data_IF_663926085959
#
_entry.id   IF_663926085959
#
_cell.length_a   1.000
_cell.length_b   1.000
_cell.length_c   1.000
_cell.angle_alpha   90.00
_cell.angle_beta   90.00
_cell.angle_gamma   90.00
#
_symmetry.space_group_name_H-M   'P 1'
#
loop_
_entity.id
_entity.type
_entity.pdbx_description
1 polymer ?
#
# COMPACT_ATOMS: atom_id res chain seq x y z
N UNK A 1 6.91 -23.08 9.73
CA UNK A 1 7.09 -21.48 9.30
C UNK A 1 8.27 -20.47 9.43
N UNK A 2 9.08 -20.01 8.70
CA UNK A 2 9.81 -19.09 8.23
C UNK A 2 9.40 -18.32 9.46
N UNK A 3 11.22 -17.59 9.72
CA UNK A 3 10.90 -16.10 10.75
C UNK A 3 10.12 -14.72 10.26
N UNK A 4 11.16 -14.73 8.59
CA UNK A 4 10.47 -13.67 7.88
C UNK A 4 8.80 -13.59 7.61
N UNK A 5 8.21 -14.77 7.41
CA UNK A 5 6.81 -14.87 6.79
C UNK A 5 6.06 -14.62 8.31
N UNK A 6 6.42 -14.98 9.53
CA UNK A 6 5.88 -14.58 10.85
C UNK A 6 5.99 -13.37 11.05
N UNK A 7 7.24 -12.86 10.79
CA UNK A 7 7.41 -10.84 10.70
C UNK A 7 6.91 -10.09 9.49
N UNK A 8 6.75 -10.71 8.70
CA UNK A 8 5.66 -9.73 7.74
C UNK A 8 4.03 -10.14 7.59
N UNK A 9 3.72 -11.23 8.10
CA UNK A 9 2.38 -10.73 8.25
C UNK A 9 1.80 -10.38 9.94
N UNK A 10 2.81 -10.42 10.91
CA UNK A 10 2.70 -9.53 11.98
C UNK A 10 2.82 -8.22 11.20
N UNK A 11 3.57 -7.62 10.87
CA UNK A 11 3.64 -6.58 10.31
C UNK A 11 2.61 -6.24 9.61
N UNK A 12 2.30 -6.74 8.50
CA UNK A 12 0.65 -6.32 7.87
C UNK A 12 -0.26 -6.48 9.11
N UNK A 13 -0.24 -6.66 10.16
CA UNK A 13 -1.26 -6.93 11.17
C UNK A 13 -1.40 -5.72 12.16
N UNK A 14 0.03 -5.00 12.17
CA UNK A 14 0.18 -3.66 12.56
C UNK A 14 -0.38 -2.64 11.99
N UNK A 15 -0.24 -2.53 10.62
CA UNK A 15 -0.50 -1.68 9.74
C UNK A 15 -1.98 -2.26 9.78
N UNK A 16 -2.93 -2.80 9.72
CA UNK A 16 -4.14 -3.04 9.53
C UNK A 16 -5.25 -2.68 10.90
N UNK A 17 -4.48 -2.86 12.19
CA UNK A 17 -4.60 -2.17 13.44
C UNK A 17 -4.32 -0.93 13.32
N UNK A 18 -3.57 -0.17 12.65
CA UNK A 18 -3.07 1.19 13.18
C UNK A 18 -4.13 2.03 12.40
N UNK A 19 -4.77 1.20 10.91
CA UNK A 19 -5.31 1.86 10.33
C UNK A 19 -6.83 1.88 10.58
N UNK A 20 -7.33 0.69 11.62
CA UNK A 20 -8.50 0.54 12.08
C UNK A 20 -8.48 1.69 12.82
N UNK A 21 -7.89 1.68 14.28
CA UNK A 21 -7.48 2.84 15.00
C UNK A 21 -7.44 4.30 14.11
N UNK A 22 -7.15 4.35 13.57
CA UNK A 22 -7.21 5.85 12.41
C UNK A 22 -8.46 6.50 12.11
N UNK A 23 -9.60 5.93 12.40
CA UNK A 23 -10.74 5.43 11.88
C UNK A 23 -11.47 6.31 13.07
N UNK A 24 -11.12 5.94 14.26
CA UNK A 24 -11.34 6.37 15.47
C UNK A 24 -10.79 7.87 16.07
N UNK A 25 -10.20 7.37 15.52
CA UNK A 25 -8.88 9.27 15.95
C UNK A 25 -8.55 9.94 14.93
N UNK A 26 -9.10 9.92 13.75
CA UNK A 26 -8.65 10.65 12.17
C UNK A 26 -9.07 11.77 12.20
N UNK A 27 -10.27 11.69 12.47
CA UNK A 27 -11.38 12.77 12.61
C UNK A 27 -11.63 13.43 11.20
N UNK A 28 -12.08 12.09 10.00
CA UNK A 28 -12.06 12.44 8.97
C UNK A 28 -13.23 11.51 8.34
N UNK A 29 -13.97 12.21 7.71
CA UNK A 29 -14.95 11.54 6.76
C UNK A 29 -14.69 10.06 5.76
N UNK A 30 -14.59 8.84 6.48
CA UNK A 30 -14.19 7.84 6.11
C UNK A 30 -15.13 7.16 4.74
N UNK A 31 -15.84 7.93 3.88
CA UNK A 31 -16.34 8.04 2.93
C UNK A 31 -16.23 9.00 1.87
N UNK A 32 -16.38 10.45 1.98
CA UNK A 32 -15.48 11.07 0.97
C UNK A 32 -14.15 11.45 0.95
N UNK A 33 -13.28 11.58 2.66
CA UNK A 33 -11.96 11.70 2.75
C UNK A 33 -11.16 11.09 2.57
N UNK A 34 -9.85 11.52 1.84
CA UNK A 34 -8.88 9.99 1.85
C UNK A 34 -8.28 9.79 3.31
N UNK A 35 -7.60 8.77 3.25
CA UNK A 35 -6.87 8.39 4.67
C UNK A 35 -5.89 9.16 5.21
N UNK A 36 -5.21 10.06 4.02
CA UNK A 36 -4.08 11.17 4.41
C UNK A 36 -4.26 12.07 4.67
N UNK A 37 -6.00 12.58 4.66
CA UNK A 37 -5.88 13.59 5.24
C UNK A 37 -6.42 13.37 6.72
N UNK A 38 -6.02 12.40 7.03
CA UNK A 38 -5.67 12.50 9.14
C UNK A 38 -4.91 12.87 9.25
N UNK A 39 -3.52 13.43 8.11
CA UNK A 39 -2.56 13.96 8.87
C UNK A 39 -2.81 15.56 9.88
N UNK A 40 -3.69 15.91 8.95
CA UNK A 40 -4.30 17.29 10.02
C UNK A 40 -4.28 17.25 11.11
N UNK A 41 -4.53 15.85 12.07
CA UNK A 41 -4.29 16.19 13.48
C UNK A 41 -3.09 14.84 13.89
N UNK A 42 -2.43 15.51 14.99
CA UNK A 42 -1.19 14.95 15.41
C UNK A 42 -1.29 13.21 15.72
N UNK A 43 -2.39 12.60 15.98
CA UNK A 43 -2.61 11.25 16.39
C UNK A 43 -2.64 10.67 14.91
N UNK A 44 -3.18 11.20 13.83
CA UNK A 44 -3.70 10.74 12.62
C UNK A 44 -2.31 10.75 11.62
N UNK A 45 -1.88 11.30 11.97
CA UNK A 45 0.34 11.38 10.81
C UNK A 45 0.71 10.83 11.96
N UNK A 46 0.66 10.32 13.12
CA UNK A 46 1.34 9.58 14.07
C UNK A 46 0.62 7.97 13.54
N UNK A 47 -0.34 7.70 13.89
CA UNK A 47 -0.98 6.02 13.36
C UNK A 47 -1.21 6.22 12.04
N UNK A 48 -0.96 6.98 10.73
CA UNK A 48 -0.44 6.72 9.24
C UNK A 48 1.33 6.54 9.28
N UNK A 49 1.91 7.13 10.02
CA UNK A 49 3.86 6.89 9.77
C UNK A 49 3.66 5.04 10.38
N UNK A 50 2.84 5.17 11.64
CA UNK A 50 2.88 3.80 11.96
C UNK A 50 2.49 2.52 11.08
N UNK A 51 1.58 2.70 10.33
CA UNK A 51 0.93 1.75 9.18
C UNK A 51 1.99 1.68 7.92
N UNK A 52 2.36 2.85 8.03
CA UNK A 52 3.64 2.81 6.50
C UNK A 52 4.93 1.87 6.83
N UNK A 53 5.30 2.58 8.09
CA UNK A 53 6.46 1.64 8.85
C UNK A 53 6.24 0.34 8.65
N UNK A 54 5.66 -0.03 9.45
CA UNK A 54 4.71 -1.52 9.06
C UNK A 54 4.74 -2.29 8.33
N UNK A 55 4.77 -1.35 6.96
CA UNK A 55 4.23 -2.08 5.47
C UNK A 55 5.75 -1.98 5.30
N UNK A 56 6.48 -0.94 5.42
CA UNK A 56 8.17 -1.19 4.95
C UNK A 56 8.31 -2.33 5.80
N UNK A 57 8.46 -2.76 6.98
CA UNK A 57 9.02 -3.71 7.76
C UNK A 57 8.38 -5.36 6.45
N UNK A 58 6.92 -5.02 6.42
CA UNK A 58 6.30 -6.38 5.65
C UNK A 58 7.67 -6.48 4.16
N UNK A 59 7.45 -5.20 3.58
CA UNK A 59 8.24 -5.57 2.42
C UNK A 59 9.97 -6.05 2.28
N UNK A 60 10.30 -5.49 3.65
CA UNK A 60 11.94 -6.17 3.80
C UNK A 60 11.63 -7.54 4.41
N UNK A 61 10.71 -8.27 5.26
CA UNK A 61 10.20 -9.41 5.46
C UNK A 61 10.29 -10.07 3.90
N UNK A 62 9.28 -9.31 2.83
CA UNK A 62 9.25 -10.17 2.20
C UNK A 62 10.37 -10.82 0.65
N UNK A 63 11.25 -9.99 1.03
CA UNK A 63 12.74 -9.64 0.27
C UNK A 63 13.12 -10.40 0.29
N UNK A 64 13.10 -10.84 1.94
CA UNK A 64 13.93 -12.04 2.06
C UNK A 64 13.11 -13.78 1.72
N UNK A 65 11.93 -13.24 1.91
CA UNK A 65 11.09 -14.34 1.11
C UNK A 65 11.51 -14.89 -0.57
N UNK A 66 11.61 -13.83 -0.95
CA UNK A 66 11.78 -13.57 -2.12
C UNK A 66 12.91 -14.42 -2.85
N UNK A 67 14.00 -14.38 -1.76
CA UNK A 67 15.52 -15.06 -2.55
C UNK A 67 15.12 -15.86 -3.37
N UNK A 68 14.79 -17.12 -3.35
CA UNK A 68 14.31 -18.20 -4.23
C UNK A 68 13.14 -18.01 -5.30
N UNK A 69 12.71 -17.01 -5.33
CA UNK A 69 11.34 -16.46 -5.99
C UNK A 69 11.73 -16.61 -7.84
N UNK A 70 11.75 -16.97 -8.50
CA UNK A 70 11.77 -16.93 -9.80
C UNK A 70 12.36 -15.25 -10.07
N UNK A 71 12.93 -15.04 -10.60
CA UNK A 71 12.95 -13.22 -11.18
C UNK A 71 13.43 -12.64 -9.95
N UNK A 72 13.57 -13.36 -8.92
CA UNK A 72 13.93 -12.89 -7.50
C UNK A 72 14.60 -11.19 -7.36
N UNK A 73 15.74 -10.87 -9.00
CA UNK A 73 15.92 -9.41 -8.69
C UNK A 73 14.78 -8.50 -8.59
N UNK A 74 14.01 -8.78 -9.93
CA UNK A 74 13.08 -7.97 -10.09
C UNK A 74 11.76 -8.21 -8.67
N UNK A 75 11.49 -9.10 -8.65
CA UNK A 75 10.54 -9.03 -6.96
C UNK A 75 11.27 -8.03 -5.81
N UNK A 76 12.82 -8.36 -6.03
CA UNK A 76 12.98 -7.82 -4.53
C UNK A 76 13.70 -6.05 -4.74
N UNK A 77 13.54 -5.97 -6.16
CA UNK A 77 13.56 -4.90 -6.34
C UNK A 77 12.24 -3.95 -6.60
N UNK A 78 10.95 -4.69 -6.60
CA UNK A 78 9.93 -3.72 -6.79
C UNK A 78 9.61 -4.01 -5.49
N UNK A 79 9.97 -4.84 -4.20
CA UNK A 79 9.65 -4.53 -3.26
C UNK A 79 10.35 -3.49 -2.17
N UNK A 80 11.40 -3.43 -2.85
CA UNK A 80 12.24 -1.85 -2.20
C UNK A 80 11.59 -0.35 -2.88
N UNK A 81 11.09 -1.31 -3.87
CA UNK A 81 10.13 0.57 -4.87
C UNK A 81 8.69 0.50 -3.66
N UNK A 82 8.29 -0.57 -3.68
CA UNK A 82 7.04 -0.38 -2.82
C UNK A 82 7.89 0.57 -1.02
N UNK A 83 8.22 -0.24 -0.51
CA UNK A 83 9.36 0.44 0.73
C UNK A 83 9.18 1.72 0.70
N UNK A 84 10.26 2.29 -0.52
CA UNK A 84 10.28 3.46 -0.62
C UNK A 84 9.15 4.61 -1.09
N UNK A 85 7.59 4.34 -1.58
CA UNK A 85 6.79 4.90 -1.77
C UNK A 85 6.13 5.12 -0.41
N UNK A 86 5.97 3.63 0.16
CA UNK A 86 5.43 3.74 1.65
C UNK A 86 6.37 5.14 2.79
N UNK A 87 7.64 4.95 2.79
CA UNK A 87 8.59 5.97 3.31
C UNK A 87 8.24 7.50 2.77
N UNK A 88 8.01 7.46 1.01
CA UNK A 88 7.63 8.97 0.96
C UNK A 88 6.41 9.22 1.64
N UNK A 89 5.14 8.25 1.44
CA UNK A 89 3.76 8.47 2.10
C UNK A 89 4.03 9.23 3.52
N UNK A 90 5.01 8.40 4.74
CA UNK A 90 4.84 8.70 5.78
C UNK A 90 5.78 10.35 6.24
N UNK A 91 6.81 10.29 5.07
CA UNK A 91 7.15 11.39 5.39
C UNK A 91 6.84 13.02 4.78
N UNK A 92 6.81 13.20 3.77
CA UNK A 92 5.78 13.96 3.26
C UNK A 92 4.65 13.87 3.14
N UNK A 93 4.24 15.06 3.63
CA UNK A 93 2.38 15.73 3.74
C UNK A 93 1.81 15.46 2.94
N UNK A 94 0.37 15.37 2.63
CA UNK A 94 -0.51 15.73 1.53
C UNK A 94 -1.24 16.94 2.08
N UNK A 95 -1.16 17.59 0.53
CA UNK A 95 -2.05 18.79 0.43
C UNK A 95 -3.46 18.69 1.43
N UNK A 96 -3.83 19.30 2.19
CA UNK A 96 -5.08 19.81 2.64
C UNK A 96 -6.57 20.18 1.03
N UNK A 97 -7.49 19.97 1.70
CA UNK A 97 -8.52 20.52 0.42
C UNK A 97 -8.24 21.88 0.70
N UNK A 98 -8.06 22.40 -0.49
CA UNK A 98 -8.41 24.50 -0.45
C UNK A 98 -6.67 25.03 -0.24
N UNK A 99 -6.04 23.97 -0.19
CA UNK A 99 -4.12 24.35 0.09
C UNK A 99 -3.56 24.34 -1.17
N UNK A 100 -2.64 25.13 -1.48
CA UNK A 100 -1.57 25.62 -3.00
C UNK A 100 -0.63 23.67 -2.97
N UNK A 101 -0.61 23.14 -4.01
CA UNK A 101 0.17 21.70 -4.28
C UNK A 101 1.31 22.36 -3.96
N UNK A 102 2.05 21.60 -2.50
CA UNK A 102 3.55 21.51 -2.29
C UNK A 102 4.34 20.39 -2.87
N UNK A 103 5.88 20.62 -3.36
CA UNK A 103 6.32 19.77 -3.96
C UNK A 103 6.31 18.42 -2.53
N UNK A 104 6.03 18.53 -1.59
CA UNK A 104 6.11 17.51 -0.43
C UNK A 104 4.50 16.87 -1.10
N UNK A 105 4.13 16.94 -1.34
CA UNK A 105 2.37 16.36 -1.31
C UNK A 105 2.45 15.65 -3.11
N UNK A 106 3.28 16.44 -3.99
CA UNK A 106 3.72 15.47 -5.04
C UNK A 106 3.89 14.79 -4.50
N UNK A 107 5.44 14.38 -3.86
CA UNK A 107 6.16 13.43 -3.87
C UNK A 107 4.88 12.62 -2.88
N UNK A 108 4.18 12.49 -1.89
CA UNK A 108 3.31 12.16 -1.72
C UNK A 108 2.38 11.19 -2.15
N UNK A 109 1.70 11.68 -3.52
CA UNK A 109 1.04 11.65 -4.63
C UNK A 109 1.69 10.35 -5.36
N UNK A 110 3.26 10.55 -5.84
CA UNK A 110 3.40 9.58 -6.02
C UNK A 110 4.10 7.98 -5.34
N UNK A 111 4.31 8.64 -4.26
CA UNK A 111 4.42 7.59 -3.01
C UNK A 111 3.18 6.32 -2.72
N UNK A 112 1.50 7.39 -2.69
CA UNK A 112 0.65 6.62 -2.43
C UNK A 112 0.53 5.58 -3.84
N UNK A 113 0.71 5.90 -5.39
CA UNK A 113 0.63 5.98 -6.21
C UNK A 113 1.26 4.18 -6.59
N UNK A 114 2.78 3.96 -5.87
CA UNK A 114 3.46 3.41 -5.92
C UNK A 114 2.53 2.16 -4.85
N UNK A 115 2.04 2.96 -3.49
CA UNK A 115 1.80 1.82 -2.91
C UNK A 115 0.85 0.89 -3.15
N UNK A 116 -0.14 1.18 -3.88
CA UNK A 116 -0.97 0.66 -4.08
C UNK A 116 -0.82 -0.44 -5.65
N UNK A 117 0.24 0.33 -6.58
CA UNK A 117 0.46 -0.13 -7.96
C UNK A 117 0.90 -0.86 -7.72
N UNK A 118 1.87 -1.54 -7.07
CA UNK A 118 3.49 -2.28 -6.73
C UNK A 118 3.02 -3.84 -6.56
N UNK A 119 2.35 -3.67 -5.14
CA UNK A 119 1.77 -5.38 -4.40
C UNK A 119 1.30 -5.90 -5.77
N UNK A 120 0.04 -5.51 -6.58
CA UNK A 120 -0.46 -6.12 -7.64
C UNK A 120 0.68 -6.77 -8.73
N UNK A 121 1.52 -5.97 -8.47
CA UNK A 121 2.69 -6.21 -9.70
C UNK A 121 3.58 -7.43 -9.51
N UNK A 122 4.00 -7.67 -7.94
CA UNK A 122 4.40 -8.43 -7.39
C UNK A 122 3.98 -9.39 -7.49
N UNK A 123 2.82 -9.62 -6.82
CA UNK A 123 1.62 -10.33 -6.59
C UNK A 123 2.04 -11.35 -8.45
N UNK A 124 1.55 -10.76 -9.18
CA UNK A 124 1.59 -11.37 -10.89
C UNK A 124 3.05 -12.12 -11.22
N UNK A 125 3.68 -11.50 -10.53
CA UNK A 125 5.20 -12.25 -10.72
C UNK A 125 5.42 -13.56 -10.06
N UNK A 126 4.96 -13.86 -9.20
CA UNK A 126 4.96 -14.81 -7.91
C UNK A 126 3.80 -15.44 -8.27
N UNK A 127 2.57 -15.38 -8.83
CA UNK A 127 1.47 -16.35 -8.82
C UNK A 127 1.94 -17.43 -9.61
N UNK A 128 1.56 -18.54 -8.51
CA UNK A 128 1.19 -20.00 -8.68
C UNK A 128 -0.05 -20.60 -8.67
N UNK A 129 -0.91 -20.04 -7.95
CA UNK A 129 -2.28 -20.06 -7.81
C UNK A 129 -2.89 -19.42 -8.79
N UNK A 130 -3.81 -19.85 -9.87
CA UNK A 130 -5.41 -18.69 -10.42
C UNK A 130 -5.93 -17.76 -9.60
N UNK A 131 -6.23 -17.86 -8.20
CA UNK A 131 -6.52 -17.10 -7.48
C UNK A 131 -5.41 -15.79 -7.22
N UNK A 132 -3.90 -15.54 -6.54
CA UNK A 132 -3.16 -14.77 -6.47
C UNK A 132 -3.30 -14.18 -7.74
N UNK A 133 -3.61 -14.70 -9.10
CA UNK A 133 -3.08 -14.08 -10.66
C UNK A 133 -4.67 -13.08 -10.38
N UNK A 134 -5.39 -13.56 -10.34
CA UNK A 134 -7.16 -13.33 -10.10
C UNK A 134 -6.99 -12.11 -9.46
N UNK A 135 -6.52 -12.26 -8.00
CA UNK A 135 -6.52 -11.14 -7.20
C UNK A 135 -5.44 -10.07 -7.49
N UNK A 136 -4.51 -9.95 -7.98
CA UNK A 136 -3.67 -8.97 -8.71
C UNK A 136 -4.10 -8.55 -9.65
N UNK A 137 -4.79 -9.52 -10.76
CA UNK A 137 -5.23 -8.42 -11.78
C UNK A 137 -6.61 -7.61 -11.50
N UNK A 138 -7.29 -8.13 -10.49
CA UNK A 138 -8.10 -7.32 -10.26
C UNK A 138 -7.51 -6.11 -9.71
N UNK A 139 -7.31 -6.45 -8.38
CA UNK A 139 -6.64 -5.18 -7.63
C UNK A 139 -6.26 -4.07 -8.45
N UNK A 140 -5.16 -4.66 -9.32
CA UNK A 140 -4.11 -3.49 -10.18
C UNK A 140 -4.84 -3.04 -11.09
N UNK A 141 -6.13 -3.40 -11.79
CA UNK A 141 -7.50 -3.03 -12.60
C UNK A 141 -7.81 -1.99 -11.21
N UNK A 142 -8.57 -2.38 -10.30
CA UNK A 142 -8.88 -1.45 -9.75
C UNK A 142 -7.98 -0.23 -9.08
N UNK A 143 -6.60 -0.12 -9.00
CA UNK A 143 -5.68 0.77 -8.12
C UNK A 143 -5.73 1.57 -9.92
N UNK A 144 -5.93 1.04 -10.84
CA UNK A 144 -5.36 1.46 -12.23
C UNK A 144 -6.60 2.58 -12.42
N UNK A 145 -7.69 1.67 -12.18
CA UNK A 145 -8.80 2.47 -12.76
C UNK A 145 -9.46 4.44 -11.47
N UNK A 146 -8.78 3.68 -10.24
CA UNK A 146 -8.77 5.06 -8.99
C UNK A 146 -7.85 5.87 -9.67
N UNK A 147 -6.85 5.71 -9.96
CA UNK A 147 -5.79 6.55 -10.39
C UNK A 147 -6.19 7.29 -11.31
N UNK A 148 -6.67 6.68 -12.58
CA UNK A 148 -7.23 7.48 -13.89
C UNK A 148 -8.46 8.68 -13.00
N UNK A 149 -9.28 8.15 -12.62
CA UNK A 149 -10.18 8.56 -11.30
C UNK A 149 -9.67 10.17 -10.69
N UNK A 150 -8.88 10.26 -10.32
CA UNK A 150 -7.96 11.09 -9.36
C UNK A 150 -7.02 12.23 -10.10
N UNK A 151 -6.73 11.85 -11.26
CA UNK A 151 -5.79 12.47 -12.68
C UNK A 151 -6.26 14.03 -12.19
N UNK A 152 -7.49 14.51 -12.94
CA UNK A 152 -7.73 15.98 -13.07
C UNK A 152 -7.86 16.37 -11.50
N UNK A 153 -7.87 15.82 -10.71
CA UNK A 153 -7.55 16.49 -9.35
C UNK A 153 -5.94 16.64 -8.97
N UNK A 154 -5.47 15.99 -9.24
CA UNK A 154 -4.11 15.45 -9.15
C UNK A 154 -3.16 16.84 -10.10
N UNK A 155 -4.08 16.31 -10.75
CA UNK A 155 -3.55 18.30 -12.32
C UNK A 155 -3.87 19.08 -11.90
N UNK A 156 -5.43 19.07 -12.12
CA UNK A 156 -5.77 21.07 -12.19
C UNK A 156 -5.85 21.39 -10.51
N UNK A 157 -6.10 20.93 -9.70
CA UNK A 157 -6.38 20.83 -8.30
C UNK A 157 -8.33 20.96 -8.35
N UNK A 158 -8.72 19.86 -9.24
CA UNK A 158 -9.98 19.95 -9.42
C UNK A 158 -10.88 19.40 -7.69
N UNK A 159 -12.19 19.55 -7.38
CA UNK A 159 -12.28 18.44 -6.28
C UNK A 159 -12.28 17.37 -6.65
N UNK A 160 -12.16 16.29 -5.43
CA UNK A 160 -11.79 15.03 -5.48
C UNK A 160 -13.85 14.91 -5.36
N UNK A 161 -13.50 13.60 -6.33
CA UNK A 161 -14.61 12.90 -6.38
C UNK A 161 -15.14 12.59 -5.22
N UNK A 162 -16.67 12.05 -5.18
CA UNK A 162 -17.51 11.75 -4.29
C UNK A 162 -17.51 10.54 -4.02
N UNK A 163 -17.43 9.68 -2.85
CA UNK A 163 -16.89 8.46 -2.01
C UNK A 163 -15.16 8.03 -1.82
N UNK A 164 -14.69 9.27 -2.68
CA UNK A 164 -12.93 9.21 -3.09
C UNK A 164 -12.01 7.83 -1.43
N UNK A 165 -12.47 8.43 -0.36
CA UNK A 165 -11.78 8.08 0.92
C UNK A 165 -12.69 6.82 0.63
N UNK A 166 -13.76 6.26 0.52
CA UNK A 166 -14.17 4.81 0.02
C UNK A 166 -13.18 3.67 -0.76
N UNK A 167 -13.10 4.44 -1.75
CA UNK A 167 -12.75 3.64 -3.08
C UNK A 167 -11.63 3.53 -2.76
N UNK A 168 -10.58 4.39 -2.07
CA UNK A 168 -9.49 4.39 -1.70
C UNK A 168 -9.15 3.44 -0.53
N UNK A 169 -10.08 3.04 0.51
CA UNK A 169 -10.17 1.83 1.59
C UNK A 169 -10.19 0.67 0.74
N UNK A 170 -11.58 0.55 -0.12
CA UNK A 170 -11.67 -0.63 -0.69
C UNK A 170 -10.06 -0.83 -1.50
N UNK A 171 -9.69 -0.15 -2.22
CA UNK A 171 -8.16 -0.62 -3.20
C UNK A 171 -6.82 -1.06 -1.98
N UNK A 172 -7.21 0.01 -0.77
CA UNK A 172 -5.76 0.00 0.39
C UNK A 172 -6.18 -2.21 0.63
N UNK A 173 -7.46 -2.31 0.81
CA UNK A 173 -8.01 -3.48 1.27
C UNK A 173 -7.57 -4.97 0.35
N UNK A 174 -8.00 -4.63 -0.42
CA UNK A 174 -7.72 -5.20 -1.56
C UNK A 174 -6.14 -5.55 -1.97
N UNK A 175 -4.79 -4.23 -1.85
CA UNK A 175 -3.82 -4.64 -2.19
C UNK A 175 -3.45 -5.10 -0.70
N UNK A 176 -3.32 -4.88 0.73
CA UNK A 176 -3.30 -5.67 1.87
C UNK A 176 -3.37 -6.97 1.46
N UNK A 177 -4.37 -7.43 1.14
CA UNK A 177 -4.80 -9.03 0.53
C UNK A 177 -4.17 -9.58 -0.60
N UNK A 178 -3.62 -9.35 -1.53
CA UNK A 178 -2.61 -9.76 -2.44
C UNK A 178 -1.42 -9.45 -1.54
N UNK A 179 -0.88 -8.30 -0.97
CA UNK A 179 0.31 -8.94 0.07
C UNK A 179 0.60 -10.02 0.61
N UNK A 180 -0.52 -10.25 1.49
CA UNK A 180 -0.65 -11.48 2.35
C UNK A 180 -0.68 -13.06 1.34
N UNK A 181 -1.10 -12.91 0.06
CA UNK A 181 -1.30 -14.10 -0.45
C UNK A 181 -0.05 -14.12 -1.25
N UNK A 182 0.93 -13.00 -1.51
CA UNK A 182 1.94 -13.00 -1.96
C UNK A 182 3.25 -13.91 -0.96
N UNK A 183 2.76 -13.40 0.13
CA UNK A 183 3.59 -13.95 1.50
C UNK A 183 3.54 -15.42 1.58
N UNK A 184 2.07 -15.84 1.44
CA UNK A 184 1.69 -16.76 1.21
C UNK A 184 2.50 -17.90 0.40
N UNK A 185 2.53 -17.56 -0.91
CA UNK A 185 2.89 -17.70 -2.66
C UNK A 185 4.40 -17.97 -2.16
N UNK A 186 5.40 -16.78 -1.47
CA UNK A 186 6.57 -16.99 -1.58
C UNK A 186 7.78 -18.01 -0.25
N UNK A 187 6.28 -18.22 0.77
CA UNK A 187 6.79 -19.41 1.79
C UNK A 187 6.60 -20.68 1.02
N UNK A 188 5.36 -21.05 -0.02
CA UNK A 188 5.45 -21.98 -0.58
C UNK A 188 6.66 -22.49 -1.55
N UNK A 189 6.70 -21.56 -2.40
CA UNK A 189 8.27 -22.00 -3.08
C UNK A 189 9.73 -21.63 -2.17
N UNK A 190 10.01 -21.71 -1.07
CA UNK A 190 10.72 -21.43 -0.27
C UNK A 190 11.13 -22.99 0.22
N UNK A 191 9.69 -23.63 0.59
CA UNK A 191 9.82 -25.33 1.04
C UNK A 191 10.50 -26.00 0.21
N UNK A 192 10.05 -25.68 -0.95
CA UNK A 192 10.38 -26.63 -2.32
C UNK A 192 11.98 -26.62 -2.34
N UNK A 193 12.73 -25.89 -2.14
CA UNK A 193 13.96 -26.21 -2.02
C UNK A 193 15.15 -26.32 -0.49
N UNK A 194 14.53 -27.14 0.35
CA UNK A 194 14.69 -27.49 1.46
C UNK A 194 14.62 -28.81 2.20
#
# INVERSE_FOLDING_TARGET
>A
MTGWHRGGLAAVGVAVAAGIVLHWFGSVDAVNQMLSDTVSSAPGAALLGVACAALVVAAGCLAVGARHAARSGLVRGLLGLWAAGLAALAVFPTNLPGTAVTTGAVIHRYGAALAVAVPPAIGLLVARTRRLRTASMVTGGAAALYGAAHLPAMLTGAEILPYAGLAERVVLGMTLLVVVMTAAALREGSEEWT
#
